data_IF_459038418116
#
_entry.id   IF_459038418116
#
_cell.length_a   1.000
_cell.length_b   1.000
_cell.length_c   1.000
_cell.angle_alpha   90.00
_cell.angle_beta   90.00
_cell.angle_gamma   90.00
#
_symmetry.space_group_name_H-M   'P 1'
#
loop_
_entity.id
_entity.type
_entity.pdbx_description
1 polymer ?
#
# COMPACT_ATOMS: atom_id res chain seq x y z
N UNK A 1 -20.37 8.85 2.97
CA UNK A 1 -20.07 7.97 4.69
C UNK A 1 -19.73 6.49 3.79
N UNK A 2 -20.85 5.68 3.59
CA UNK A 2 -20.35 3.91 2.73
C UNK A 2 -18.66 3.77 2.07
N UNK A 3 -18.36 4.65 1.46
CA UNK A 3 -16.98 4.30 1.15
C UNK A 3 -16.02 4.40 2.01
N UNK A 4 -16.00 5.23 3.04
CA UNK A 4 -15.12 5.28 3.51
C UNK A 4 -15.05 4.00 4.61
N UNK A 5 -15.95 3.77 5.45
CA UNK A 5 -16.45 2.80 6.12
C UNK A 5 -16.09 1.54 5.31
N UNK A 6 -16.29 1.20 3.96
CA UNK A 6 -15.51 0.01 3.73
C UNK A 6 -14.33 0.04 3.21
N UNK A 7 -13.73 1.08 3.02
CA UNK A 7 -12.37 1.23 2.39
C UNK A 7 -11.67 0.59 4.34
N UNK A 8 -12.44 1.51 5.48
CA UNK A 8 -11.47 1.03 6.99
C UNK A 8 -11.36 0.04 6.78
N UNK A 9 -12.73 -1.17 6.94
CA UNK A 9 -13.03 -2.64 7.21
C UNK A 9 -12.12 -3.16 6.40
N UNK A 10 -11.72 -2.87 5.25
CA UNK A 10 -10.77 -3.63 4.07
C UNK A 10 -9.05 -3.30 4.85
N UNK A 11 -9.30 -2.19 5.64
CA UNK A 11 -7.60 -2.24 6.08
C UNK A 11 -7.35 -2.78 7.28
N UNK A 12 -8.44 -2.85 8.16
CA UNK A 12 -8.56 -3.38 9.51
C UNK A 12 -8.40 -5.15 8.55
N UNK A 13 -9.35 -5.89 8.07
CA UNK A 13 -9.43 -6.70 7.45
C UNK A 13 -8.01 -7.32 6.84
N UNK A 14 -6.90 -6.65 6.00
CA UNK A 14 -5.97 -6.41 5.64
C UNK A 14 -4.71 -6.40 6.41
N UNK A 15 -4.92 -5.49 7.63
CA UNK A 15 -3.90 -5.51 9.06
C UNK A 15 -3.92 -6.69 9.14
N UNK A 16 -5.00 -7.51 9.91
CA UNK A 16 -5.39 -8.83 10.67
C UNK A 16 -3.86 -9.90 9.78
N UNK A 17 -4.67 -9.67 8.43
CA UNK A 17 -4.32 -10.59 7.56
C UNK A 17 -3.04 -11.13 7.43
N UNK A 18 -2.16 -9.53 7.44
CA UNK A 18 -0.54 -9.41 7.02
C UNK A 18 0.09 -9.41 8.78
N UNK A 19 -0.98 -10.11 9.59
CA UNK A 19 -0.03 -10.28 10.98
C UNK A 19 -0.46 -11.72 11.13
N UNK A 20 -1.70 -12.26 11.08
CA UNK A 20 -1.93 -13.20 11.01
C UNK A 20 -1.78 -14.57 9.76
N UNK A 21 -2.36 -14.14 8.70
CA UNK A 21 -1.72 -15.10 7.77
C UNK A 21 -0.48 -15.03 6.78
N UNK A 22 0.04 -13.72 6.37
CA UNK A 22 1.06 -13.85 5.55
C UNK A 22 2.33 -13.91 6.95
N UNK A 23 2.33 -14.06 7.62
CA UNK A 23 3.94 -14.65 8.15
C UNK A 23 3.71 -16.50 7.81
N UNK A 24 2.68 -17.07 7.61
CA UNK A 24 2.33 -18.23 7.25
C UNK A 24 3.39 -18.52 5.84
N UNK A 25 3.03 -17.52 5.00
CA UNK A 25 3.37 -17.47 3.84
C UNK A 25 4.83 -16.99 3.52
N UNK A 26 5.56 -17.31 4.32
CA UNK A 26 7.00 -16.42 5.07
C UNK A 26 8.32 -17.18 3.45
N UNK A 27 8.80 -16.83 2.55
CA UNK A 27 9.87 -17.39 2.33
C UNK A 27 11.19 -16.62 2.56
N UNK A 28 12.15 -17.19 3.49
CA UNK A 28 13.74 -16.69 4.09
C UNK A 28 12.97 -15.23 4.67
N UNK A 29 12.01 -15.86 5.80
CA UNK A 29 11.36 -14.75 6.60
C UNK A 29 11.03 -13.62 6.74
N UNK A 30 10.53 -13.35 4.89
CA UNK A 30 10.03 -12.32 4.23
C UNK A 30 8.58 -12.39 3.69
N UNK A 31 7.66 -11.25 3.84
CA UNK A 31 6.26 -11.80 3.09
C UNK A 31 5.80 -10.23 2.65
N UNK A 32 5.06 -9.97 1.89
CA UNK A 32 4.24 -9.27 1.44
C UNK A 32 3.19 -8.49 2.43
N UNK A 33 3.04 -7.52 2.14
CA UNK A 33 2.04 -6.79 2.84
C UNK A 33 0.64 -6.76 2.26
N UNK A 34 -0.10 -6.76 2.63
CA UNK A 34 -1.73 -6.65 1.67
C UNK A 34 -2.04 -5.47 1.98
N UNK A 35 -1.66 -4.48 3.09
CA UNK A 35 -2.15 -3.40 3.42
C UNK A 35 -1.67 -2.49 2.26
N UNK A 36 0.08 -2.76 2.05
CA UNK A 36 0.72 -1.33 1.11
C UNK A 36 -0.23 -1.61 -0.31
N UNK A 37 -0.14 -3.44 -0.29
CA UNK A 37 -0.64 -3.19 -2.24
C UNK A 37 -1.87 -3.00 -2.63
N UNK A 38 -2.57 -2.76 -1.42
CA UNK A 38 -4.38 -2.24 -1.42
C UNK A 38 -4.12 -0.78 -1.95
N UNK A 39 -3.60 -0.17 -0.77
CA UNK A 39 -3.36 1.01 -1.07
C UNK A 39 -2.67 1.80 -1.85
N UNK A 40 -1.73 1.38 -2.49
CA UNK A 40 -1.23 2.20 -3.67
C UNK A 40 -2.09 2.06 -4.82
N UNK A 41 -2.73 0.76 -5.20
CA UNK A 41 -3.89 0.64 -6.22
C UNK A 41 -5.16 1.39 -5.71
N UNK A 42 -5.61 1.74 -4.95
CA UNK A 42 -6.67 2.55 -4.20
C UNK A 42 -6.23 3.93 -4.76
N UNK A 43 -5.17 4.59 -4.38
CA UNK A 43 -4.67 5.58 -4.78
C UNK A 43 -4.17 5.81 -6.47
N UNK A 44 -3.92 5.11 -6.97
CA UNK A 44 -3.61 5.12 -8.33
C UNK A 44 -5.24 5.35 -8.71
N UNK A 45 -6.43 4.25 -8.35
CA UNK A 45 -7.45 5.07 -9.37
C UNK A 45 -8.07 5.92 -8.41
N UNK A 46 -8.25 6.58 -7.14
CA UNK A 46 -8.91 7.36 -6.58
C UNK A 46 -8.37 8.76 -6.47
N UNK A 47 -7.10 8.96 -6.73
CA UNK A 47 -6.52 10.12 -6.21
C UNK A 47 -6.31 11.25 -5.21
N UNK A 48 -5.76 11.94 -5.15
CA UNK A 48 -4.70 12.71 -4.15
C UNK A 48 -5.47 12.93 -3.24
N UNK A 49 -6.63 13.62 -2.97
CA UNK A 49 -7.48 13.43 -1.49
C UNK A 49 -7.75 12.44 -1.14
N UNK A 50 -8.26 10.80 -1.62
CA UNK A 50 -8.40 9.93 -1.02
C UNK A 50 -6.68 9.16 -0.65
N UNK A 51 -5.67 9.17 -1.65
CA UNK A 51 -4.90 8.93 -1.32
C UNK A 51 -4.04 9.28 0.44
N UNK A 52 -4.47 10.47 0.70
CA UNK A 52 -4.07 10.96 2.02
C UNK A 52 -4.28 9.86 2.94
N UNK A 53 -6.00 10.21 2.76
CA UNK A 53 -6.52 9.52 4.25
C UNK A 53 -6.29 8.43 4.46
N UNK A 54 -5.85 7.52 3.04
CA UNK A 54 -6.10 5.81 3.20
C UNK A 54 -4.18 5.79 3.81
N UNK A 55 -3.54 6.41 2.95
CA UNK A 55 -1.69 6.42 3.30
C UNK A 55 -2.09 6.31 4.82
N UNK A 56 -2.19 7.71 5.62
CA UNK A 56 -1.76 8.32 7.09
C UNK A 56 -2.50 7.16 7.89
N UNK A 57 -3.94 6.40 7.42
CA UNK A 57 -4.60 5.59 8.16
C UNK A 57 -4.14 4.41 8.10
N UNK A 58 -3.87 3.86 6.68
CA UNK A 58 -3.13 2.48 6.55
C UNK A 58 -1.59 2.23 7.65
N UNK A 59 -0.86 3.60 7.24
CA UNK A 59 0.54 3.89 8.08
C UNK A 59 0.64 3.49 9.37
N UNK A 60 -0.78 4.27 9.78
CA UNK A 60 -0.47 4.60 11.38
C UNK A 60 -1.18 2.88 12.18
N UNK A 61 -2.45 2.15 11.44
CA UNK A 61 -2.45 0.85 11.69
C UNK A 61 -1.12 -0.12 11.49
N UNK A 62 -0.54 0.33 10.67
CA UNK A 62 0.83 -0.32 10.51
C UNK A 62 2.17 -0.20 11.68
N UNK A 63 1.94 1.34 11.78
CA UNK A 63 2.72 1.66 12.92
C UNK A 63 2.34 0.77 14.61
N UNK A 64 1.32 0.56 14.82
CA UNK A 64 0.87 0.06 15.69
C UNK A 64 1.75 -1.23 16.17
N UNK A 65 2.18 -2.13 15.49
CA UNK A 65 3.25 -3.04 15.48
C UNK A 65 4.91 -2.71 15.46
N UNK A 66 4.81 -1.76 15.04
CA UNK A 66 6.26 -1.23 15.16
C UNK A 66 6.88 -0.69 16.37
N UNK A 67 7.30 -1.47 17.23
CA UNK A 67 7.90 -1.19 18.63
C UNK A 67 8.49 -0.17 18.91
N UNK A 68 9.06 0.91 18.25
CA UNK A 68 9.79 1.72 18.36
C UNK A 68 10.10 3.15 17.29
N UNK A 69 8.68 3.03 16.68
CA UNK A 69 8.95 4.37 15.52
C UNK A 69 7.23 4.43 15.25
N UNK A 70 6.13 4.95 16.16
CA UNK A 70 5.06 5.03 15.61
C UNK A 70 5.23 6.63 14.90
N UNK A 71 4.50 6.67 13.68
CA UNK A 71 4.60 7.81 12.62
C UNK A 71 5.39 7.20 11.59
N UNK A 72 6.34 6.34 11.51
CA UNK A 72 7.39 6.39 10.49
C UNK A 72 6.95 5.40 9.22
N UNK A 73 5.78 4.65 9.27
CA UNK A 73 4.61 4.00 8.39
C UNK A 73 3.80 4.90 8.41
N UNK A 74 3.31 5.93 8.95
CA UNK A 74 2.32 7.02 8.42
C UNK A 74 2.77 7.75 7.45
N UNK A 75 4.05 8.51 8.25
CA UNK A 75 4.65 9.16 6.86
C UNK A 75 5.18 8.63 5.66
N UNK A 76 5.25 7.81 5.48
CA UNK A 76 6.28 7.26 4.36
C UNK A 76 4.81 6.97 3.17
N UNK A 77 3.96 6.20 4.12
CA UNK A 77 2.63 5.53 3.09
C UNK A 77 2.14 6.91 2.54
N UNK A 78 2.07 7.45 3.65
CA UNK A 78 1.03 9.07 2.96
C UNK A 78 2.33 9.60 1.70
N UNK A 79 3.25 9.90 1.72
CA UNK A 79 4.25 10.10 0.70
C UNK A 79 4.14 9.52 -0.35
N UNK A 80 3.93 7.70 -0.18
CA UNK A 80 3.81 6.79 -1.49
C UNK A 80 2.40 6.88 -2.28
N UNK A 81 1.34 7.41 -1.28
CA UNK A 81 -0.16 7.19 -1.68
C UNK A 81 -0.25 8.47 -2.84
N UNK A 82 0.03 9.46 -2.14
CA UNK A 82 0.52 10.35 -3.20
C UNK A 82 1.05 10.52 -4.59
N UNK A 83 2.22 9.84 -4.52
CA UNK A 83 3.20 9.68 -5.71
C UNK A 83 2.17 8.60 -6.08
N UNK A 84 1.58 7.83 -5.98
CA UNK A 84 1.10 6.39 -6.27
C UNK A 84 -0.31 7.79 -7.04
N UNK A 85 -0.86 8.32 -6.80
CA UNK A 85 -2.14 9.27 -6.93
C UNK A 85 -1.74 10.03 -8.24
N UNK A 86 -0.82 10.77 -8.10
CA UNK A 86 0.57 11.32 -8.99
C UNK A 86 0.63 10.70 -10.61
N UNK A 87 1.34 9.57 -10.27
CA UNK A 87 0.85 8.39 -11.50
C UNK A 87 -0.25 7.98 -11.62
N UNK A 88 -1.12 7.56 -10.67
CA UNK A 88 -2.84 7.10 -11.11
C UNK A 88 -3.25 8.66 -12.40
N UNK A 89 -2.72 9.73 -12.69
CA UNK A 89 -3.23 10.85 -13.77
C UNK A 89 -2.68 10.54 -14.65
N UNK A 90 -1.74 10.08 -14.98
CA UNK A 90 -1.04 10.06 -16.31
C UNK A 90 -0.57 8.22 -16.78
N UNK A 91 -1.40 7.45 -15.72
CA UNK A 91 -1.24 5.96 -16.60
C UNK A 91 -2.74 5.14 -17.02
N UNK A 92 -2.61 4.54 -17.85
CA UNK A 92 -3.59 3.55 -18.52
C UNK A 92 -4.21 2.68 -17.51
N UNK A 93 -5.38 2.95 -16.28
CA UNK A 93 -5.74 2.17 -15.31
C UNK A 93 -6.24 0.98 -15.86
N UNK A 94 -6.60 0.82 -17.12
CA UNK A 94 -7.50 -0.25 -17.82
C UNK A 94 -6.12 -1.72 -18.15
N UNK A 95 -5.20 -1.28 -18.37
CA UNK A 95 -3.82 -2.19 -18.36
C UNK A 95 -3.20 -2.83 -17.27
N UNK A 96 -3.21 -4.20 -16.83
CA UNK A 96 -3.07 -4.58 -15.22
C UNK A 96 -1.93 -4.74 -15.26
N UNK A 97 -0.56 -4.34 -16.37
CA UNK A 97 1.01 -4.36 -16.45
C UNK A 97 1.04 -3.08 -15.96
N UNK A 98 0.63 -1.42 -16.01
CA UNK A 98 1.24 -0.74 -15.78
C UNK A 98 1.13 -0.41 -14.50
N UNK A 99 -0.28 -0.78 -13.28
CA UNK A 99 -0.41 -0.21 -12.24
C UNK A 99 0.07 -1.23 -11.51
N UNK A 100 1.20 -2.77 -11.82
CA UNK A 100 1.71 -3.69 -10.71
C UNK A 100 3.07 -3.37 -11.00
N UNK A 101 3.54 -2.39 -12.20
CA UNK A 101 4.91 -2.11 -12.56
C UNK A 101 5.22 -0.90 -11.42
N UNK A 102 4.42 0.03 -11.29
CA UNK A 102 4.20 1.13 -10.42
C UNK A 102 3.98 0.73 -9.07
N UNK A 103 3.68 -0.11 -8.83
CA UNK A 103 3.05 -0.69 -7.72
C UNK A 103 4.56 -1.48 -6.80
N UNK A 104 5.42 -2.45 -7.82
CA UNK A 104 6.80 -2.74 -7.78
C UNK A 104 7.69 -1.60 -7.88
N UNK A 105 8.10 -0.72 -8.16
CA UNK A 105 8.79 0.41 -7.88
C UNK A 105 8.15 1.67 -6.79
N UNK A 106 7.19 1.21 -6.69
CA UNK A 106 6.66 2.39 -5.69
C UNK A 106 6.99 1.21 -3.66
N UNK A 107 7.04 -0.11 -4.05
CA UNK A 107 7.21 -0.94 -2.80
C UNK A 107 9.23 -0.72 -3.01
N UNK A 108 9.70 -0.39 -3.76
CA UNK A 108 11.16 -0.14 -3.18
C UNK A 108 11.29 0.81 -2.94
N UNK A 109 10.53 1.62 -3.71
CA UNK A 109 10.53 3.44 -3.15
C UNK A 109 10.81 2.90 -1.16
N UNK A 110 9.48 2.56 -0.73
CA UNK A 110 9.59 2.10 0.45
C UNK A 110 10.34 1.77 1.33
N UNK A 111 10.71 0.42 0.68
CA UNK A 111 11.17 -0.33 1.57
C UNK A 111 13.35 0.52 1.42
N UNK A 112 13.10 1.53 0.41
CA UNK A 112 14.66 2.48 0.77
C UNK A 112 14.07 3.35 1.79
N UNK A 113 13.00 4.15 2.01
CA UNK A 113 12.56 5.20 2.82
C UNK A 113 12.65 4.28 3.61
N UNK A 114 12.14 3.58 4.35
CA UNK A 114 12.09 2.28 5.44
C UNK A 114 13.86 2.19 6.15
N UNK A 115 14.56 1.62 5.24
CA UNK A 115 15.92 1.33 4.92
C UNK A 115 16.91 2.90 5.79
N UNK A 116 16.64 3.84 5.05
CA UNK A 116 17.15 5.05 5.62
C UNK A 116 16.67 5.33 6.69
N UNK A 117 15.63 5.58 7.29
CA UNK A 117 15.34 6.02 8.70
C UNK A 117 15.34 4.57 9.69
N UNK A 118 15.16 3.35 9.71
CA UNK A 118 15.85 2.65 10.46
C UNK A 118 17.62 2.90 10.55
N UNK A 119 18.30 2.61 9.67
CA UNK A 119 19.60 2.87 9.93
C UNK A 119 19.94 4.30 10.72
N UNK A 120 19.25 5.41 10.44
CA UNK A 120 19.91 6.60 11.38
C UNK A 120 19.09 6.16 12.76
N UNK A 121 17.82 5.49 12.98
CA UNK A 121 17.45 5.00 14.32
C UNK A 121 18.88 3.92 15.45
N UNK A 122 19.25 3.76 14.37
CA UNK A 122 20.53 2.65 14.64
C UNK A 122 20.15 1.22 14.49
N UNK A 123 19.21 0.97 14.03
CA UNK A 123 19.02 -0.50 13.82
C UNK A 123 19.20 -1.05 12.51
N UNK A 124 20.15 -2.23 12.50
CA UNK A 124 20.28 -2.62 11.47
C UNK A 124 19.19 -3.52 10.27
N UNK A 125 19.21 -2.94 9.32
CA UNK A 125 18.54 -3.98 8.33
C UNK A 125 19.31 -4.73 7.10
N UNK A 126 18.66 -4.79 6.70
CA UNK A 126 19.47 -5.86 5.61
C UNK A 126 19.03 -5.10 4.17
N UNK A 127 19.80 -4.35 3.05
CA UNK A 127 19.05 -4.39 2.12
C UNK A 127 18.62 -5.02 0.96
N UNK A 128 19.25 -6.08 0.50
CA UNK A 128 18.69 -7.47 0.28
C UNK A 128 17.13 -7.60 0.65
N UNK A 129 16.66 -6.91 1.66
CA UNK A 129 15.22 -7.68 1.91
C UNK A 129 14.13 -6.84 1.25
N UNK A 130 14.93 -5.48 0.89
CA UNK A 130 13.77 -4.41 0.10
C UNK A 130 13.47 -4.92 -1.33
N UNK A 131 14.29 -6.07 -2.03
CA UNK A 131 14.27 -6.10 -3.35
C UNK A 131 13.41 -7.41 -2.89
N UNK A 132 13.17 -8.03 -2.07
CA UNK A 132 12.78 -9.73 -1.81
C UNK A 132 11.21 -9.13 -1.68
N UNK A 133 11.12 -8.27 -0.72
CA UNK A 133 9.58 -7.50 -0.22
C UNK A 133 9.08 -7.19 -2.01
N UNK A 134 9.40 -6.59 -2.58
CA UNK A 134 9.44 -5.73 -3.45
C UNK A 134 8.62 -6.63 -4.56
N UNK A 135 9.58 -7.95 -4.77
CA UNK A 135 9.18 -9.01 -5.67
C UNK A 135 8.13 -9.66 -5.10
N UNK A 136 7.88 -9.82 -4.03
CA UNK A 136 6.91 -10.66 -3.30
C UNK A 136 5.43 -9.85 -3.35
N UNK A 137 5.74 -8.55 -3.27
CA UNK A 137 4.35 -7.59 -3.63
C UNK A 137 3.99 -7.49 -4.59
N UNK A 138 4.98 -7.48 -6.25
CA UNK A 138 4.62 -7.77 -7.58
C UNK A 138 3.69 -9.05 -7.68
N UNK A 139 3.97 -10.32 -7.28
CA UNK A 139 3.48 -10.98 -7.59
C UNK A 139 2.31 -11.20 -7.19
N UNK A 140 2.05 -11.09 -5.35
CA UNK A 140 0.39 -10.76 -5.09
C UNK A 140 0.05 -9.67 -5.88
N UNK A 141 0.33 -8.12 -6.26
CA UNK A 141 0.17 -7.62 -6.79
C UNK A 141 -0.93 -7.77 -8.04
N UNK A 142 -0.55 -8.84 -8.77
CA UNK A 142 -1.19 -9.18 -9.85
C UNK A 142 -2.55 -9.80 -9.60
N UNK A 143 -2.46 -10.58 -8.76
CA UNK A 143 -4.36 -11.34 -8.09
C UNK A 143 -5.13 -9.75 -7.20
N UNK A 144 -4.12 -9.09 -6.79
CA UNK A 144 -5.16 -8.21 -5.97
C UNK A 144 -5.42 -7.05 -6.54
N UNK A 145 -4.95 -6.46 -7.86
CA UNK A 145 -5.07 -5.29 -8.49
C UNK A 145 -6.57 -5.23 -9.32
N UNK A 146 -6.81 -6.49 -9.90
CA UNK A 146 -8.40 -6.57 -10.59
C UNK A 146 -9.04 -6.38 -9.68
N UNK A 147 -9.00 -6.88 -8.58
CA UNK A 147 -9.90 -7.27 -7.50
C UNK A 147 -10.35 -5.49 -6.82
N UNK A 148 -9.11 -4.67 -6.96
CA UNK A 148 -9.20 -3.32 -6.16
C UNK A 148 -9.88 -2.33 -7.28
N UNK A 149 -9.48 -2.46 -8.61
CA UNK A 149 -10.44 -2.12 -9.88
C UNK A 149 -11.74 -2.15 -9.84
N UNK A 150 -12.41 -3.50 -9.31
CA UNK A 150 -13.70 -3.81 -9.74
C UNK A 150 -14.50 -3.26 -8.66
N UNK A 151 -13.78 -2.79 -6.98
CA UNK A 151 -14.24 -2.55 -6.12
C UNK A 151 -14.62 -0.73 -6.48
N UNK A 152 -13.59 -0.49 -7.42
CA UNK A 152 -13.35 1.04 -7.35
C UNK A 152 -14.21 1.52 -8.19
N UNK A 153 -14.77 0.83 -8.71
CA UNK A 153 -16.02 1.16 -10.27
C UNK A 153 -17.72 0.77 -9.78
N UNK A 154 -18.12 -0.07 -8.10
CA UNK A 154 -18.92 0.10 -7.86
C UNK A 154 -19.51 1.85 -7.76
N UNK A 155 -20.58 1.80 -8.01
CA UNK A 155 -22.12 2.90 -7.67
C UNK A 155 -21.49 3.65 -6.34
N UNK A 156 -21.74 3.16 -5.13
CA UNK A 156 -21.17 3.96 -3.89
C UNK A 156 -19.75 4.24 -3.71
N UNK A 157 -18.81 3.93 -4.36
CA UNK A 157 -17.13 4.35 -4.26
C UNK A 157 -17.28 5.24 -5.45
N UNK A 158 -17.48 5.46 -6.81
CA UNK A 158 -17.81 6.33 -7.90
C UNK A 158 -17.83 7.59 -6.89
N UNK A 159 -16.64 8.91 -7.13
CA UNK A 159 -17.41 10.14 -6.76
C UNK A 159 -18.12 10.88 -7.60
N UNK A 160 -19.67 10.83 -7.30
CA UNK A 160 -20.80 11.44 -8.48
C UNK A 160 -20.38 12.48 -8.52
N UNK A 161 -20.31 13.33 -9.80
CA UNK A 161 -20.11 14.51 -9.98
C UNK A 161 -21.06 15.53 -9.72
N UNK A 162 -20.80 16.07 -8.28
CA UNK A 162 -21.85 17.68 -7.94
C UNK A 162 -21.66 18.58 -9.13
N UNK A 163 -22.37 18.48 -10.23
CA UNK A 163 -22.80 19.53 -10.90
C UNK A 163 -23.50 20.88 -10.14
#
# INVERSE_FOLDING_TARGET
>A
MKRVITVALILILFTILDNSLMPFLTIKHIYPSLVFIFVVFYSIINGNVSAIYVGVFSGLLQDVYLMNGIGINMFINMVICLLAAQIGKTIFKDKLVIPIITCFGLSILKGVLMFIILYLVGQRSYFNTVLYVSLYNMIISILIYKKVYILCQKDFMVKKWRF
#
